data_IF_462897823961
#
_entry.id   IF_462897823961
#
_cell.length_a   1.000
_cell.length_b   1.000
_cell.length_c   1.000
_cell.angle_alpha   90.00
_cell.angle_beta   90.00
_cell.angle_gamma   90.00
#
_symmetry.space_group_name_H-M   'P 1'
#
loop_
_entity.id
_entity.type
_entity.pdbx_description
1 polymer ?
#
# COMPACT_ATOMS: atom_id res chain seq x y z
N UNK A 1 1.73 32.48 1.77
CA UNK A 1 2.50 32.80 1.26
C UNK A 1 3.61 31.94 2.06
N UNK A 2 4.10 31.20 1.45
CA UNK A 2 5.00 30.26 2.59
C UNK A 2 6.57 31.38 2.52
N UNK A 3 7.04 31.40 3.35
CA UNK A 3 7.97 32.48 3.82
C UNK A 3 9.32 31.38 3.12
N UNK A 4 10.11 32.68 2.45
CA UNK A 4 11.42 31.95 1.76
C UNK A 4 12.25 31.53 2.63
N UNK A 5 13.03 30.79 1.69
CA UNK A 5 14.46 29.75 2.70
C UNK A 5 15.56 30.54 2.34
N UNK A 6 15.97 30.35 3.69
CA UNK A 6 16.73 31.80 3.98
C UNK A 6 18.53 30.56 4.28
N UNK A 7 19.83 31.32 3.78
CA UNK A 7 20.71 30.70 4.22
C UNK A 7 21.00 30.15 5.97
N UNK A 8 19.79 30.63 6.86
CA UNK A 8 20.22 30.57 8.48
C UNK A 8 18.87 29.41 8.22
N UNK A 9 18.25 29.01 7.88
CA UNK A 9 17.62 27.88 7.51
C UNK A 9 18.49 26.45 6.92
N UNK A 10 18.83 26.84 6.31
CA UNK A 10 20.10 25.76 5.72
C UNK A 10 21.07 25.68 6.51
N UNK A 11 21.65 26.56 7.14
CA UNK A 11 22.48 26.58 8.32
C UNK A 11 22.97 25.50 9.50
N UNK A 12 20.87 25.63 9.97
CA UNK A 12 20.56 25.52 10.75
C UNK A 12 20.09 24.21 10.89
N UNK A 13 19.84 23.25 9.28
CA UNK A 13 19.56 22.13 9.04
C UNK A 13 21.14 21.55 8.98
N UNK A 14 21.47 21.94 8.43
CA UNK A 14 23.38 21.47 8.50
C UNK A 14 23.47 21.23 10.02
N UNK A 15 23.36 22.51 10.84
CA UNK A 15 24.05 21.69 12.34
C UNK A 15 23.03 20.64 12.53
N UNK A 16 21.80 20.58 12.84
CA UNK A 16 20.98 19.78 13.60
C UNK A 16 21.29 18.34 13.04
N UNK A 17 20.82 18.33 11.71
CA UNK A 17 21.33 17.29 10.84
C UNK A 17 22.77 16.30 11.23
N UNK A 18 24.00 17.43 11.35
CA UNK A 18 24.89 16.95 12.19
C UNK A 18 25.41 16.18 13.90
N UNK A 19 24.25 16.54 14.57
CA UNK A 19 23.62 16.30 15.67
C UNK A 19 23.04 14.99 15.86
N UNK A 20 22.54 14.60 14.20
CA UNK A 20 21.79 13.19 14.30
C UNK A 20 20.28 13.42 14.69
N UNK A 21 19.59 14.74 14.34
CA UNK A 21 18.43 14.67 15.09
C UNK A 21 17.50 14.32 13.57
N UNK A 22 16.42 13.49 13.88
CA UNK A 22 15.49 13.22 12.03
C UNK A 22 14.87 14.61 11.82
N UNK A 23 14.67 14.64 10.35
CA UNK A 23 14.19 15.58 9.54
C UNK A 23 12.53 15.84 10.48
N UNK A 24 11.68 15.27 11.07
CA UNK A 24 10.58 15.34 11.93
C UNK A 24 10.99 16.45 13.44
N UNK A 25 12.46 16.16 13.96
CA UNK A 25 12.79 17.02 14.87
C UNK A 25 13.35 18.65 14.55
N UNK A 26 13.93 18.53 13.72
CA UNK A 26 14.21 19.51 12.97
C UNK A 26 13.19 20.05 12.34
N UNK A 27 12.19 19.80 11.96
CA UNK A 27 11.11 20.24 11.57
C UNK A 27 10.29 21.32 12.54
N UNK A 28 10.14 20.65 13.76
CA UNK A 28 9.91 21.00 15.18
C UNK A 28 10.75 22.11 15.72
N UNK A 29 11.64 22.27 15.73
CA UNK A 29 12.91 23.18 16.59
C UNK A 29 13.17 24.49 15.55
N UNK A 30 13.11 24.34 14.21
CA UNK A 30 12.74 25.19 13.09
C UNK A 30 11.88 26.20 12.81
N UNK A 31 10.47 25.05 13.20
CA UNK A 31 9.28 25.82 12.92
C UNK A 31 8.55 25.37 11.04
N UNK A 32 9.84 25.12 10.49
CA UNK A 32 9.74 24.94 8.56
C UNK A 32 9.01 23.45 8.89
N UNK A 33 8.08 23.26 7.78
CA UNK A 33 7.60 22.37 7.28
C UNK A 33 8.54 21.22 7.20
N UNK A 34 8.23 20.03 7.29
CA UNK A 34 9.29 18.70 6.84
C UNK A 34 9.31 18.63 5.28
N UNK A 35 8.16 18.93 4.07
CA UNK A 35 9.08 19.25 2.92
C UNK A 35 9.85 20.48 2.39
N UNK A 36 9.64 21.37 3.54
CA UNK A 36 11.05 22.61 3.40
C UNK A 36 12.57 21.92 3.98
N UNK A 37 12.01 20.88 4.90
CA UNK A 37 13.53 20.51 5.20
C UNK A 37 14.14 19.34 4.36
N UNK A 38 12.97 18.66 3.81
CA UNK A 38 13.67 17.69 2.76
C UNK A 38 14.03 18.65 1.50
N UNK A 39 13.56 19.62 1.01
CA UNK A 39 14.28 20.03 0.07
C UNK A 39 15.11 20.75 0.32
N UNK A 40 15.56 21.11 1.39
CA UNK A 40 16.79 22.06 1.75
C UNK A 40 17.83 20.31 2.01
N UNK A 41 17.81 19.56 2.88
CA UNK A 41 18.20 18.12 2.78
C UNK A 41 18.93 17.91 1.48
N UNK A 42 18.06 17.85 0.48
CA UNK A 42 18.34 17.69 -0.90
C UNK A 42 19.51 18.28 -1.40
N UNK A 43 19.53 19.63 -1.72
CA UNK A 43 20.36 20.48 -1.81
C UNK A 43 21.68 20.57 -1.59
N UNK A 44 21.03 20.36 0.25
CA UNK A 44 23.02 20.19 0.59
C UNK A 44 23.87 18.54 0.66
N UNK A 45 23.17 17.89 0.01
CA UNK A 45 23.49 16.01 -0.16
C UNK A 45 23.26 15.62 1.16
N UNK A 46 22.19 15.76 1.94
CA UNK A 46 22.29 15.34 3.56
C UNK A 46 21.41 14.36 3.46
N UNK A 47 21.35 13.03 4.18
CA UNK A 47 20.30 11.90 4.03
C UNK A 47 20.53 11.39 5.61
N UNK A 48 19.27 11.49 5.88
CA UNK A 48 18.45 11.04 6.92
C UNK A 48 18.11 9.21 6.65
N UNK A 49 19.23 8.62 7.92
CA UNK A 49 18.95 7.36 8.03
C UNK A 49 17.20 6.43 8.20
N UNK A 50 16.81 7.00 8.93
CA UNK A 50 15.50 6.64 9.55
C UNK A 50 14.56 6.21 8.11
N UNK A 51 14.87 7.25 7.03
CA UNK A 51 13.40 6.69 6.04
C UNK A 51 13.52 5.28 5.42
N UNK A 52 14.85 4.82 5.43
CA UNK A 52 15.18 3.23 4.83
C UNK A 52 14.30 2.47 5.68
N UNK A 53 14.68 2.40 6.71
CA UNK A 53 13.81 1.12 8.11
C UNK A 53 12.32 1.79 8.01
N UNK A 54 11.72 2.97 7.69
CA UNK A 54 10.70 3.34 7.77
C UNK A 54 9.99 2.57 6.50
N UNK A 55 10.45 2.93 5.16
CA UNK A 55 10.11 2.60 3.83
C UNK A 55 10.00 1.20 3.96
N UNK A 56 11.02 0.44 4.68
CA UNK A 56 11.02 -1.11 4.76
C UNK A 56 9.78 -1.76 5.48
N UNK A 57 9.58 -1.11 7.30
CA UNK A 57 8.52 -1.68 7.69
C UNK A 57 7.37 -1.23 7.16
N UNK A 58 7.29 0.46 6.31
CA UNK A 58 5.93 0.24 5.61
C UNK A 58 5.30 -1.07 4.28
N UNK A 59 6.53 -1.13 3.52
CA UNK A 59 6.30 -2.29 3.17
C UNK A 59 6.15 -3.70 3.37
N UNK A 60 6.77 -4.12 4.50
CA UNK A 60 6.33 -5.15 5.73
C UNK A 60 4.96 -5.13 5.64
N UNK A 61 4.56 -4.20 5.90
CA UNK A 61 2.64 -4.21 6.92
C UNK A 61 2.07 -3.87 5.73
N UNK A 62 2.30 -3.74 4.70
CA UNK A 62 1.41 -3.73 3.25
C UNK A 62 1.39 -5.28 2.91
N UNK A 63 2.57 -5.94 2.84
CA UNK A 63 2.79 -7.16 2.33
C UNK A 63 1.90 -8.18 3.94
N UNK A 64 1.70 -7.65 4.81
CA UNK A 64 1.18 -8.78 5.77
C UNK A 64 -0.50 -8.24 5.72
N UNK A 65 -1.00 -6.95 5.39
CA UNK A 65 -2.28 -6.47 4.99
C UNK A 65 -2.60 -7.36 3.87
N UNK A 66 -1.95 -7.36 3.03
CA UNK A 66 -2.43 -8.21 1.77
C UNK A 66 -2.47 -9.67 1.88
N UNK A 67 -1.89 -10.23 2.66
CA UNK A 67 -1.88 -11.79 3.18
C UNK A 67 -3.17 -12.08 4.12
N UNK A 68 -3.38 -11.26 4.96
CA UNK A 68 -4.84 -10.96 5.92
C UNK A 68 -5.98 -11.20 5.08
N UNK A 69 -5.99 -9.90 4.11
CA UNK A 69 -7.02 -10.07 2.98
C UNK A 69 -7.14 -11.29 2.38
N UNK A 70 -6.15 -11.55 2.05
CA UNK A 70 -6.18 -13.33 0.91
C UNK A 70 -7.00 -13.99 2.21
N UNK A 71 -6.71 -14.64 3.10
CA UNK A 71 -6.85 -15.18 4.25
C UNK A 71 -8.20 -15.02 4.24
N UNK A 72 -8.72 -13.70 4.75
CA UNK A 72 -10.56 -13.37 5.23
C UNK A 72 -11.17 -13.99 3.95
N UNK A 73 -10.87 -13.65 2.55
CA UNK A 73 -11.21 -13.96 1.62
C UNK A 73 -11.59 -15.58 1.42
N UNK A 74 -10.33 -16.00 1.58
CA UNK A 74 -10.86 -17.85 1.65
C UNK A 74 -11.95 -17.98 2.74
N UNK A 75 -11.39 -17.71 4.21
CA UNK A 75 -12.12 -18.05 5.00
C UNK A 75 -13.78 -17.93 5.16
N UNK A 76 -14.13 -16.52 4.21
CA UNK A 76 -15.32 -15.89 3.79
C UNK A 76 -16.11 -16.84 2.98
N UNK A 77 -15.30 -17.16 1.63
CA UNK A 77 -15.68 -18.68 0.94
C UNK A 77 -16.20 -19.74 1.59
N UNK A 78 -15.28 -20.23 2.39
CA UNK A 78 -15.19 -21.47 2.91
C UNK A 78 -16.61 -21.79 4.43
N UNK A 79 -16.69 -20.57 4.47
CA UNK A 79 -17.56 -19.64 5.63
C UNK A 79 -19.29 -20.30 4.92
N UNK A 80 -19.26 -19.60 4.19
CA UNK A 80 -20.55 -19.24 2.97
C UNK A 80 -20.78 -20.67 2.34
N UNK A 81 -19.90 -21.80 1.73
CA UNK A 81 -20.37 -22.77 1.59
C UNK A 81 -20.58 -23.78 2.03
N UNK A 82 -20.06 -23.81 3.91
CA UNK A 82 -20.82 -24.69 4.62
C UNK A 82 -22.12 -23.76 5.41
N UNK A 83 -22.70 -22.82 5.05
CA UNK A 83 -24.03 -22.41 5.06
C UNK A 83 -24.63 -22.84 4.00
N UNK A 84 -24.56 -23.09 2.83
CA UNK A 84 -24.96 -23.82 1.63
C UNK A 84 -25.05 -25.01 2.04
N UNK A 85 -24.23 -25.56 2.25
CA UNK A 85 -24.65 -27.28 3.06
C UNK A 85 -25.18 -27.32 3.59
N UNK A 86 -25.41 -26.63 5.10
CA UNK A 86 -26.16 -26.75 6.47
C UNK A 86 -27.42 -26.58 5.56
N UNK A 87 -28.19 -25.68 4.27
CA UNK A 87 -29.25 -25.10 4.26
C UNK A 87 -30.31 -26.37 3.57
N UNK A 88 -29.37 -27.50 2.88
CA UNK A 88 -30.20 -28.91 2.40
C UNK A 88 -30.42 -29.66 3.65
N UNK A 89 -30.10 -29.76 4.82
CA UNK A 89 -30.55 -30.10 5.67
C UNK A 89 -31.36 -29.38 7.00
N UNK A 90 -31.78 -28.41 6.83
CA UNK A 90 -32.25 -27.66 7.29
C UNK A 90 -34.09 -28.32 8.41
N UNK A 91 -34.01 -27.65 9.22
CA UNK A 91 -35.16 -28.76 10.30
C UNK A 91 -36.16 -27.87 10.20
N UNK A 92 -35.95 -26.70 9.61
CA UNK A 92 -36.75 -25.91 9.11
C UNK A 92 -36.95 -24.73 7.90
N UNK A 93 -38.07 -24.30 7.48
CA UNK A 93 -37.97 -23.40 6.44
C UNK A 93 -37.18 -21.35 6.76
N UNK A 94 -37.15 -21.75 7.90
CA UNK A 94 -36.91 -20.46 8.81
C UNK A 94 -35.04 -20.95 8.70
N UNK A 95 -34.72 -21.62 9.59
CA UNK A 95 -33.21 -22.05 9.66
C UNK A 95 -32.59 -22.00 7.66
N UNK A 96 -33.60 -23.22 6.78
CA UNK A 96 -32.88 -22.57 5.73
C UNK A 96 -32.54 -21.32 5.24
N UNK A 97 -33.89 -20.38 5.43
CA UNK A 97 -33.53 -18.69 5.02
C UNK A 97 -32.41 -18.42 5.39
N UNK A 98 -32.13 -18.40 7.29
CA UNK A 98 -31.18 -17.77 7.83
C UNK A 98 -29.62 -18.15 7.50
N UNK A 99 -29.38 -19.50 7.06
CA UNK A 99 -28.25 -19.67 6.53
C UNK A 99 -27.74 -19.73 5.18
N UNK A 100 -29.45 -19.39 4.52
CA UNK A 100 -28.91 -18.94 3.15
C UNK A 100 -28.30 -17.34 2.93
N UNK A 101 -29.08 -16.52 3.81
CA UNK A 101 -28.60 -15.31 3.89
C UNK A 101 -27.65 -15.00 4.23
N UNK A 102 -27.12 -15.49 5.52
CA UNK A 102 -25.43 -15.87 5.94
C UNK A 102 -24.47 -16.22 5.07
N UNK A 103 -25.46 -16.86 3.87
CA UNK A 103 -24.18 -17.57 3.46
C UNK A 103 -23.72 -16.40 2.11
N UNK A 104 -25.16 -15.60 1.61
CA UNK A 104 -24.94 -14.75 1.04
C UNK A 104 -24.45 -13.30 1.64
N UNK A 105 -24.26 -13.23 2.66
CA UNK A 105 -23.33 -12.18 3.54
C UNK A 105 -21.70 -12.56 3.32
N UNK A 106 -21.61 -13.53 3.44
CA UNK A 106 -20.41 -14.15 3.57
C UNK A 106 -19.69 -14.32 1.98
N UNK A 107 -20.40 -14.74 1.01
CA UNK A 107 -19.91 -14.35 -0.40
C UNK A 107 -19.64 -12.92 -0.87
N UNK A 108 -20.93 -11.59 -0.14
CA UNK A 108 -20.02 -10.08 -0.30
C UNK A 108 -19.06 -10.19 0.13
N UNK A 109 -19.01 -10.54 1.07
CA UNK A 109 -17.51 -10.20 2.20
C UNK A 109 -16.33 -10.54 0.98
N UNK A 110 -16.20 -12.16 0.91
CA UNK A 110 -15.42 -12.58 -0.46
C UNK A 110 -14.94 -11.86 -1.42
N UNK A 111 -16.26 -10.94 -1.84
CA UNK A 111 -16.10 -10.58 -3.59
C UNK A 111 -15.32 -9.03 -3.00
N UNK A 112 -16.10 -8.37 -2.05
CA UNK A 112 -15.43 -7.23 -1.88
C UNK A 112 -13.96 -6.76 -1.03
N UNK A 113 -13.00 -8.31 -0.27
CA UNK A 113 -12.02 -8.46 0.00
C UNK A 113 -11.26 -8.49 -1.45
N UNK A 114 -11.81 -9.81 -2.26
CA UNK A 114 -10.66 -10.21 -3.64
C UNK A 114 -10.84 -9.02 -4.11
N UNK A 115 -12.13 -7.83 -4.37
CA UNK A 115 -11.50 -6.90 -4.90
C UNK A 115 -10.49 -6.32 -4.49
N UNK A 116 -10.58 -5.87 -3.17
CA UNK A 116 -9.62 -4.47 -2.66
C UNK A 116 -8.37 -5.23 -2.91
N UNK A 117 -8.17 -6.66 -2.95
CA UNK A 117 -6.49 -7.08 -2.82
C UNK A 117 -6.14 -7.22 -4.38
N UNK A 118 -6.86 -7.00 -5.18
CA UNK A 118 -6.44 -7.13 -7.09
C UNK A 118 -6.32 -5.50 -6.94
N UNK A 119 -7.07 -4.44 -6.33
CA UNK A 119 -6.58 -3.11 -6.65
C UNK A 119 -5.30 -2.52 -5.71
N UNK A 120 -4.99 -3.19 -4.67
CA UNK A 120 -3.76 -3.73 -4.12
C UNK A 120 -2.65 -3.82 -4.92
N UNK A 121 -2.86 -5.09 -5.56
CA UNK A 121 -1.60 -5.22 -6.77
C UNK A 121 -1.43 -4.66 -7.89
N UNK A 122 -2.10 -3.67 -8.51
CA UNK A 122 -2.70 -3.06 -9.63
C UNK A 122 -2.15 -1.79 -9.41
N UNK A 123 -2.03 -1.28 -7.94
CA UNK A 123 -2.09 0.57 -7.75
C UNK A 123 -0.80 1.05 -7.31
N UNK A 124 0.31 -0.30 -7.44
CA UNK A 124 1.43 -0.08 -6.71
C UNK A 124 2.39 1.18 -7.69
N UNK A 125 3.00 2.24 -7.49
CA UNK A 125 4.01 3.04 -9.30
C UNK A 125 5.24 2.18 -8.95
N UNK A 126 5.68 1.05 -8.24
CA UNK A 126 6.78 0.62 -8.37
C UNK A 126 6.30 -1.11 -9.56
N UNK A 127 4.83 -1.40 -9.62
CA UNK A 127 4.37 -2.14 -10.40
C UNK A 127 4.67 -1.92 -12.32
N UNK A 128 4.35 -0.72 -12.06
CA UNK A 128 4.52 0.50 -12.92
C UNK A 128 5.76 0.71 -13.48
N UNK A 129 6.82 0.22 -12.80
CA UNK A 129 8.26 1.04 -12.86
C UNK A 129 8.72 -0.84 -13.18
N UNK A 130 8.46 -1.50 -12.67
CA UNK A 130 8.80 -2.91 -12.96
C UNK A 130 8.40 -3.44 -14.61
N UNK A 131 7.14 -2.88 -15.03
CA UNK A 131 6.34 -3.11 -15.89
C UNK A 131 7.17 -2.39 -17.08
N UNK A 132 7.66 -1.17 -17.08
CA UNK A 132 8.41 -0.34 -17.92
C UNK A 132 9.98 -1.04 -18.23
N UNK A 133 10.27 -1.70 -17.03
CA UNK A 133 11.77 -1.97 -16.95
C UNK A 133 11.82 -3.63 -17.33
N UNK A 134 11.18 -4.39 -17.71
CA UNK A 134 10.41 -5.53 -18.12
C UNK A 134 9.51 -5.04 -20.26
N UNK A 135 9.46 -4.39 -20.79
CA UNK A 135 8.95 -3.83 -21.71
C UNK A 135 10.53 -3.15 -22.00
N UNK A 136 11.38 -2.55 -21.19
CA UNK A 136 12.54 -2.19 -21.83
C UNK A 136 13.45 -2.84 -21.82
N UNK A 137 13.42 -4.11 -21.18
CA UNK A 137 14.35 -5.50 -20.97
C UNK A 137 14.20 -6.69 -22.24
N UNK A 138 12.92 -6.51 -22.48
CA UNK A 138 12.39 -7.39 -23.40
C UNK A 138 12.02 -7.65 -24.14
N UNK A 139 11.47 -6.09 -24.91
CA UNK A 139 10.79 -5.15 -25.81
C UNK A 139 9.30 -5.55 -25.78
N UNK A 140 8.06 -4.81 -26.50
CA UNK A 140 7.10 -5.26 -26.42
C UNK A 140 6.97 -6.51 -27.13
N UNK A 141 5.93 -6.84 -25.95
CA UNK A 141 5.44 -8.85 -26.64
C UNK A 141 4.35 -7.89 -27.15
N UNK A 142 4.58 -7.71 -28.97
CA UNK A 142 3.42 -7.53 -29.97
C UNK A 142 4.28 -6.81 -30.92
N UNK A 143 4.86 -7.99 -31.60
CA UNK A 143 5.32 -8.06 -32.86
C UNK A 143 4.23 -8.34 -33.88
N UNK A 144 3.26 -7.32 -34.55
CA UNK A 144 2.44 -7.20 -34.97
C UNK A 144 3.18 -7.81 -36.77
N UNK A 145 2.79 -8.59 -37.17
CA UNK A 145 3.27 -9.46 -38.24
C UNK A 145 2.39 -9.19 -39.17
N UNK A 146 2.67 -7.63 -39.74
CA UNK A 146 2.05 -7.38 -41.03
C UNK A 146 3.49 -8.05 -42.00
N UNK A 147 2.79 -9.47 -42.82
CA UNK A 147 2.84 -9.52 -43.98
C UNK A 147 1.89 -8.84 -45.01
N UNK A 148 2.97 -8.48 -46.00
CA UNK A 148 2.76 -8.14 -47.55
C UNK A 148 1.59 -8.39 -48.54
#
# INVERSE_FOLDING_TARGET
MAEPITDRDRAEVRRLHAEGKTRNAIARETGRSAATISKIAAQEGLAFSGGARVAAATEARRADAAARREQLAEDSLDAALRQVEQTVGADSARDARDRATAARALTEVHARVSELARQSGTGSAGGSMLDRLADALLGPAGGDDKGV
#
